data_IF_780779559737
#
_entry.id   IF_780779559737
#
_cell.length_a   1.000
_cell.length_b   1.000
_cell.length_c   1.000
_cell.angle_alpha   90.00
_cell.angle_beta   90.00
_cell.angle_gamma   90.00
#
_symmetry.space_group_name_H-M   'P 1'
#
loop_
_entity.id
_entity.type
_entity.pdbx_description
1 polymer ?
#
# COMPACT_ATOMS: atom_id res chain seq x y z
N UNK A 1 -3.18 28.31 11.70
CA UNK A 1 -4.59 28.07 11.11
C UNK A 1 -4.48 26.28 10.38
N UNK A 2 -5.14 25.63 10.99
CA UNK A 2 -5.14 24.36 11.18
C UNK A 2 -5.83 23.30 9.93
N UNK A 3 -5.27 22.60 9.06
CA UNK A 3 -5.99 22.07 7.92
C UNK A 3 -7.30 20.96 8.46
N UNK A 4 -7.19 21.20 9.99
CA UNK A 4 -8.69 20.34 10.66
C UNK A 4 -10.03 20.70 10.22
N UNK A 5 -10.68 21.55 9.41
CA UNK A 5 -12.08 22.04 9.08
C UNK A 5 -12.26 22.11 8.00
N UNK A 6 -11.89 20.88 6.83
CA UNK A 6 -12.64 21.42 5.30
C UNK A 6 -13.00 19.95 4.83
N UNK A 7 -12.94 18.87 6.03
CA UNK A 7 -13.91 17.60 5.10
C UNK A 7 -14.68 17.15 6.78
N UNK A 8 -15.82 17.18 6.53
CA UNK A 8 -16.72 16.57 7.44
C UNK A 8 -16.33 14.87 7.52
N UNK A 9 -16.74 14.63 8.72
CA UNK A 9 -16.58 13.00 9.53
C UNK A 9 -17.10 11.76 8.62
N UNK A 10 -18.37 12.37 7.72
CA UNK A 10 -19.36 11.97 6.94
C UNK A 10 -18.60 10.62 5.30
N UNK A 11 -17.71 11.46 5.07
CA UNK A 11 -17.41 11.38 3.60
C UNK A 11 -16.17 10.63 3.57
N UNK A 12 -15.37 9.85 4.44
CA UNK A 12 -14.17 9.48 4.65
C UNK A 12 -14.13 7.83 5.32
N UNK A 13 -13.66 6.93 4.34
CA UNK A 13 -13.84 5.63 4.79
C UNK A 13 -12.37 4.88 5.88
N UNK A 14 -11.74 6.21 5.82
CA UNK A 14 -10.27 5.99 6.65
C UNK A 14 -9.83 7.29 6.91
N UNK A 15 -9.57 7.47 7.99
CA UNK A 15 -9.50 8.43 8.54
C UNK A 15 -7.59 8.61 9.50
N UNK A 16 -6.54 8.96 8.75
CA UNK A 16 -5.75 8.65 9.95
C UNK A 16 -5.16 10.17 10.75
N UNK A 17 -5.65 10.34 11.56
CA UNK A 17 -4.89 11.56 12.68
C UNK A 17 -3.93 11.65 13.60
N UNK A 18 -3.05 12.67 13.43
CA UNK A 18 -1.80 13.45 14.11
C UNK A 18 -1.03 11.77 14.43
N UNK A 19 -0.97 11.15 13.56
CA UNK A 19 0.37 9.59 13.51
C UNK A 19 1.31 10.23 13.29
N UNK A 20 1.65 9.84 15.06
CA UNK A 20 3.39 9.86 15.32
C UNK A 20 4.13 8.27 15.92
N UNK A 21 5.01 8.21 14.99
CA UNK A 21 5.52 7.54 15.74
C UNK A 21 7.10 7.22 15.71
N UNK A 22 7.19 6.64 17.33
CA UNK A 22 8.77 7.01 17.53
C UNK A 22 9.16 5.43 18.33
N UNK A 23 10.82 4.90 17.57
CA UNK A 23 10.99 4.06 18.06
C UNK A 23 12.51 4.07 18.90
N UNK A 24 12.75 3.35 20.10
CA UNK A 24 13.67 3.78 21.28
C UNK A 24 14.88 3.00 20.56
N UNK A 25 15.76 3.39 20.04
CA UNK A 25 17.27 2.40 19.73
C UNK A 25 17.88 2.63 21.15
N UNK A 26 19.52 1.61 20.94
CA UNK A 26 20.31 2.25 21.59
C UNK A 26 21.33 3.37 21.34
N UNK A 27 20.99 4.14 20.61
CA UNK A 27 21.62 5.32 19.95
C UNK A 27 20.85 6.57 20.73
N UNK A 28 19.16 6.13 21.07
CA UNK A 28 18.24 7.21 21.18
C UNK A 28 16.74 6.81 20.64
N UNK A 29 15.88 7.65 21.03
CA UNK A 29 14.76 7.60 20.51
C UNK A 29 14.84 8.11 18.83
N UNK A 30 14.51 7.30 18.08
CA UNK A 30 13.85 7.31 16.68
C UNK A 30 12.48 7.91 16.31
N UNK A 31 12.24 9.12 15.76
CA UNK A 31 10.55 9.37 14.93
C UNK A 31 10.86 8.83 13.54
N UNK A 32 10.13 7.66 13.38
CA UNK A 32 10.34 7.13 12.18
C UNK A 32 8.71 7.71 10.92
N UNK A 33 7.63 8.40 11.82
CA UNK A 33 6.75 9.46 11.53
C UNK A 33 6.15 9.96 12.06
N UNK A 34 6.06 11.47 11.71
CA UNK A 34 6.01 12.85 12.41
C UNK A 34 4.20 13.62 12.13
N UNK A 35 3.60 13.18 12.90
CA UNK A 35 2.25 14.12 12.55
C UNK A 35 1.71 14.00 11.30
N UNK A 36 1.76 13.00 10.94
CA UNK A 36 0.94 12.55 9.92
C UNK A 36 -0.85 12.43 9.66
N UNK A 37 -1.62 13.28 8.97
CA UNK A 37 -2.82 13.33 8.47
C UNK A 37 -3.80 13.43 7.60
N UNK A 38 -4.32 12.61 7.36
CA UNK A 38 -4.67 12.18 5.69
C UNK A 38 -5.77 11.69 5.94
N UNK A 39 -7.31 11.61 5.26
CA UNK A 39 -8.33 10.84 4.87
C UNK A 39 -8.15 10.04 3.36
N UNK A 40 -9.07 9.09 3.26
CA UNK A 40 -9.16 8.58 2.26
C UNK A 40 -10.98 8.33 1.98
N UNK A 41 -11.29 8.48 0.59
CA UNK A 41 -12.78 8.61 0.65
C UNK A 41 -12.77 6.73 0.24
N UNK A 42 -14.46 6.51 0.44
CA UNK A 42 -15.23 5.52 -0.02
C UNK A 42 -15.15 4.99 -1.72
N UNK A 43 -13.99 3.98 -1.90
CA UNK A 43 -13.87 3.93 -3.24
C UNK A 43 -12.39 4.27 -4.27
N UNK A 44 -11.72 5.49 -2.80
CA UNK A 44 -10.79 5.95 -3.66
C UNK A 44 -9.43 5.30 -3.62
N UNK A 45 -8.57 5.23 -4.76
CA UNK A 45 -7.16 4.97 -4.91
C UNK A 45 -6.18 5.72 -4.44
N UNK A 46 -5.84 5.62 -2.92
CA UNK A 46 -4.10 6.55 -2.65
C UNK A 46 -2.67 6.05 -2.63
N UNK A 47 -2.02 6.30 -3.35
CA UNK A 47 -0.94 6.09 -2.90
C UNK A 47 0.25 6.58 -2.41
N UNK A 48 1.02 5.96 -1.42
CA UNK A 48 2.23 6.95 -0.69
C UNK A 48 3.08 6.52 -1.22
N UNK A 49 4.07 7.87 -1.62
CA UNK A 49 4.90 7.36 -2.13
C UNK A 49 6.14 8.01 -1.37
N UNK A 50 7.92 8.06 -1.22
CA UNK A 50 8.77 8.61 -0.36
C UNK A 50 9.95 8.15 -0.44
N UNK A 51 10.91 8.61 0.15
CA UNK A 51 12.56 8.16 -0.13
C UNK A 51 12.29 6.71 0.85
N UNK A 52 13.26 5.55 0.52
CA UNK A 52 13.61 4.68 1.28
C UNK A 52 13.88 4.88 3.03
N UNK A 53 13.55 4.05 3.93
CA UNK A 53 13.25 4.60 5.32
C UNK A 53 12.88 5.93 5.58
N UNK A 54 12.03 6.10 5.45
CA UNK A 54 10.62 7.50 5.32
C UNK A 54 9.99 6.98 5.90
N UNK A 55 9.55 5.77 6.39
CA UNK A 55 8.24 5.80 7.69
C UNK A 55 7.29 4.61 6.61
N UNK A 56 7.36 4.44 5.51
CA UNK A 56 5.72 4.09 4.69
C UNK A 56 5.02 2.87 5.27
N UNK A 57 6.14 1.73 5.41
CA UNK A 57 5.68 0.35 6.01
C UNK A 57 5.09 0.44 7.34
N UNK A 58 5.44 1.35 7.94
CA UNK A 58 5.62 1.79 9.60
C UNK A 58 4.19 2.52 9.51
N UNK A 59 4.51 3.34 9.02
CA UNK A 59 2.54 3.95 8.64
C UNK A 59 1.25 2.92 7.86
N UNK A 60 1.68 2.03 7.50
CA UNK A 60 0.99 0.76 6.61
C UNK A 60 0.47 -0.15 7.73
N UNK A 61 1.73 -0.08 8.86
CA UNK A 61 1.22 -1.35 10.21
C UNK A 61 0.76 -0.49 11.07
N UNK A 62 0.93 0.90 10.91
CA UNK A 62 0.06 1.25 12.08
C UNK A 62 -1.73 1.66 11.31
N UNK A 63 -1.76 2.03 10.38
CA UNK A 63 -3.40 1.98 9.30
C UNK A 63 -3.32 0.03 9.50
N UNK A 64 -2.69 -0.73 9.24
CA UNK A 64 -3.18 -2.00 9.28
C UNK A 64 -3.58 -2.54 10.70
N UNK A 65 -3.44 -2.01 12.10
CA UNK A 65 -3.38 -2.27 12.99
C UNK A 65 -2.13 -2.83 13.55
N UNK A 66 -1.15 -3.23 12.74
CA UNK A 66 0.28 -3.99 13.28
C UNK A 66 1.00 -3.54 14.18
N UNK A 67 0.57 -2.43 14.42
CA UNK A 67 1.58 -1.44 15.14
C UNK A 67 1.26 -0.92 16.18
N UNK A 68 0.56 -0.67 16.98
CA UNK A 68 -0.12 -0.13 18.06
C UNK A 68 0.69 0.74 19.02
N UNK A 69 1.58 0.78 19.26
CA UNK A 69 2.52 1.70 19.69
C UNK A 69 2.99 2.86 19.45
N UNK A 70 2.15 4.62 18.71
CA UNK A 70 1.73 5.29 18.25
C UNK A 70 0.71 6.09 18.66
N UNK A 71 0.82 7.58 18.57
CA UNK A 71 0.09 8.52 18.88
C UNK A 71 -1.00 8.95 17.85
N UNK A 72 -1.74 9.69 17.90
CA UNK A 72 -2.56 9.77 17.18
C UNK A 72 -4.02 8.76 17.27
N UNK A 73 -4.71 8.72 16.05
CA UNK A 73 -5.85 8.14 15.89
C UNK A 73 -5.45 7.44 14.61
N UNK A 74 -6.18 6.09 14.35
CA UNK A 74 -6.92 5.62 13.07
C UNK A 74 -8.25 5.18 13.61
N UNK A 75 -9.25 5.95 12.31
CA UNK A 75 -10.45 4.82 12.27
C UNK A 75 -10.75 4.55 10.83
N UNK A 76 -11.55 3.32 10.78
CA UNK A 76 -12.07 3.05 9.64
C UNK A 76 -13.38 2.66 9.89
N UNK A 77 -14.34 3.80 8.62
CA UNK A 77 -15.82 3.03 8.81
C UNK A 77 -16.23 3.98 9.58
N UNK A 78 -15.99 4.80 10.28
CA UNK A 78 -16.14 5.80 12.06
C UNK A 78 -15.73 4.57 13.35
N UNK A 79 -15.22 3.82 12.84
CA UNK A 79 -14.93 2.70 14.13
C UNK A 79 -13.17 3.10 14.43
N UNK A 80 -12.82 3.96 15.50
CA UNK A 80 -11.47 3.85 16.16
C UNK A 80 -10.61 2.33 15.90
N UNK A 81 -9.32 2.01 15.44
CA UNK A 81 -8.67 0.88 15.69
C UNK A 81 -7.42 0.73 16.58
N UNK A 82 -7.18 0.11 17.27
CA UNK A 82 -6.24 -0.22 18.02
C UNK A 82 -5.43 -2.13 18.27
N UNK A 83 -6.04 -2.26 17.08
CA UNK A 83 -5.42 -3.54 16.45
C UNK A 83 -5.27 -4.15 15.19
N UNK A 84 -5.57 -5.18 14.68
CA UNK A 84 -6.07 -6.05 13.24
C UNK A 84 -7.25 -5.78 13.34
N UNK A 85 -7.80 -5.76 11.85
CA UNK A 85 -9.08 -5.67 11.82
C UNK A 85 -9.75 -5.54 10.50
N UNK A 86 -10.83 -6.48 11.12
CA UNK A 86 -11.72 -7.52 9.64
C UNK A 86 -11.83 -6.43 8.48
N UNK A 87 -11.90 -5.53 8.50
CA UNK A 87 -12.38 -4.15 7.41
C UNK A 87 -11.07 -3.88 6.68
N UNK A 88 -9.71 -4.09 6.84
CA UNK A 88 -8.43 -4.15 6.20
C UNK A 88 -7.74 -5.28 5.84
N UNK A 89 -7.94 -5.52 4.53
CA UNK A 89 -6.84 -6.62 3.85
C UNK A 89 -5.63 -6.07 3.55
N UNK A 90 -4.41 -7.10 4.32
CA UNK A 90 -3.20 -6.77 3.47
C UNK A 90 -2.33 -7.41 2.30
N UNK A 91 -1.46 -6.78 1.59
CA UNK A 91 -1.09 -7.58 0.85
C UNK A 91 0.40 -6.76 1.15
N UNK A 92 1.63 -7.83 1.72
CA UNK A 92 2.72 -7.87 1.73
C UNK A 92 3.50 -7.54 0.60
N UNK A 93 4.88 -7.27 0.87
CA UNK A 93 5.87 -6.75 -0.48
C UNK A 93 6.21 -8.25 -0.26
N UNK A 94 6.55 -8.77 0.56
CA UNK A 94 6.86 -10.78 0.54
C UNK A 94 5.96 -11.36 0.34
N UNK A 95 6.36 -12.81 -0.88
CA UNK A 95 5.24 -13.58 -0.73
C UNK A 95 4.44 -13.85 0.24
N UNK A 96 3.39 -14.19 0.32
CA UNK A 96 2.91 -14.30 2.21
C UNK A 96 1.98 -15.83 1.31
N UNK A 97 2.37 -16.41 0.32
CA UNK A 97 1.53 -17.84 -0.19
C UNK A 97 1.73 -18.80 0.77
N UNK A 98 0.50 -20.08 1.30
CA UNK A 98 1.07 -20.83 2.18
C UNK A 98 1.87 -22.07 0.95
N UNK A 99 2.92 -22.19 1.24
CA UNK A 99 3.70 -23.23 0.44
C UNK A 99 3.16 -24.77 0.35
N UNK A 100 2.52 -25.54 1.47
CA UNK A 100 1.83 -26.17 1.43
C UNK A 100 -0.10 -26.41 1.14
N UNK A 101 -0.75 -25.60 0.58
CA UNK A 101 -1.65 -24.84 0.26
C UNK A 101 -1.58 -25.11 -1.12
N UNK A 102 -2.41 -25.28 -2.14
CA UNK A 102 -2.61 -25.08 -3.75
C UNK A 102 -3.60 -23.35 -3.70
N UNK A 103 -3.83 -23.14 -4.79
CA UNK A 103 -3.79 -22.04 -4.99
C UNK A 103 -5.37 -21.68 -4.80
N UNK A 104 -6.41 -22.71 -4.89
CA UNK A 104 -7.80 -22.69 -3.86
C UNK A 104 -7.99 -22.42 -2.70
N UNK A 105 -7.26 -23.55 -2.12
CA UNK A 105 -6.69 -23.31 -0.75
C UNK A 105 -6.21 -22.34 -0.20
N UNK A 106 -5.60 -21.99 -0.70
CA UNK A 106 -4.63 -20.45 -0.72
C UNK A 106 -5.83 -19.10 -0.02
N UNK A 107 -6.52 -19.21 -1.64
CA UNK A 107 -7.74 -18.24 -1.62
C UNK A 107 -8.86 -18.57 -0.57
N UNK A 108 -9.54 -19.71 -0.66
CA UNK A 108 -10.18 -19.83 0.60
C UNK A 108 -9.76 -19.55 2.30
N UNK A 109 -8.59 -19.55 2.43
CA UNK A 109 -8.30 -20.25 3.11
C UNK A 109 -8.87 -18.41 4.89
N UNK A 110 -8.84 -17.63 4.45
CA UNK A 110 -9.69 -16.17 5.16
C UNK A 110 -11.14 -16.81 5.61
N UNK A 111 -11.79 -17.48 4.58
CA UNK A 111 -13.19 -17.77 4.83
C UNK A 111 -13.39 -19.02 5.31
N UNK A 112 -12.43 -20.04 5.35
CA UNK A 112 -12.02 -21.08 6.42
C UNK A 112 -12.37 -20.48 7.98
N UNK A 113 -11.40 -19.65 8.16
CA UNK A 113 -11.43 -18.95 9.84
C UNK A 113 -12.66 -18.28 10.19
N UNK A 114 -13.81 -18.24 9.45
CA UNK A 114 -14.67 -17.46 9.02
C UNK A 114 -16.33 -18.72 9.67
N UNK A 115 -15.43 -20.19 9.33
CA UNK A 115 -16.24 -21.31 9.47
C UNK A 115 -17.34 -21.65 8.17
N UNK A 116 -16.84 -21.22 7.16
CA UNK A 116 -17.92 -20.97 6.40
C UNK A 116 -17.79 -22.09 5.69
N UNK A 117 -18.62 -22.84 5.24
CA UNK A 117 -18.69 -24.42 4.51
C UNK A 117 -17.55 -24.99 3.49
N UNK A 118 -17.21 -25.75 3.25
CA UNK A 118 -16.17 -26.33 2.64
C UNK A 118 -16.51 -25.73 1.02
N UNK A 119 -17.56 -26.22 0.28
CA UNK A 119 -18.46 -26.51 -0.69
C UNK A 119 -18.59 -24.76 -1.47
N UNK A 120 -19.18 -24.02 -0.26
CA UNK A 120 -19.21 -22.58 -0.27
C UNK A 120 -17.95 -21.70 -0.46
N UNK A 121 -16.53 -21.83 0.37
CA UNK A 121 -15.74 -21.63 0.33
C UNK A 121 -15.03 -21.65 -1.24
N UNK A 122 -14.75 -22.64 -1.10
CA UNK A 122 -14.17 -23.02 -2.63
C UNK A 122 -14.77 -22.01 -3.89
N UNK A 123 -15.94 -22.37 -4.04
CA UNK A 123 -16.93 -21.87 -4.83
C UNK A 123 -16.46 -20.38 -4.70
N UNK A 124 -16.29 -19.57 -3.58
CA UNK A 124 -16.18 -18.08 -3.74
C UNK A 124 -14.45 -18.08 -3.96
N UNK A 125 -13.92 -18.85 -3.40
CA UNK A 125 -12.35 -18.88 -3.48
C UNK A 125 -12.14 -18.76 -5.18
N UNK A 126 -12.64 -19.87 -6.28
CA UNK A 126 -12.93 -19.56 -7.60
C UNK A 126 -13.01 -18.16 -8.18
N UNK A 127 -14.52 -17.78 -7.44
CA UNK A 127 -14.40 -16.35 -8.04
C UNK A 127 -13.10 -15.43 -8.45
N UNK A 128 -12.55 -15.17 -6.79
CA UNK A 128 -11.54 -14.22 -6.91
C UNK A 128 -10.46 -14.64 -7.55
N UNK A 129 -10.24 -16.34 -7.62
CA UNK A 129 -8.69 -16.77 -8.77
C UNK A 129 -9.09 -16.50 -10.23
N UNK A 130 -10.28 -16.58 -10.57
CA UNK A 130 -10.90 -16.47 -11.91
C UNK A 130 -10.98 -14.04 -12.07
N UNK A 131 -11.40 -13.91 -10.84
CA UNK A 131 -11.11 -12.38 -10.97
C UNK A 131 -9.34 -11.65 -11.40
N UNK A 132 -8.73 -12.36 -10.37
CA UNK A 132 -7.40 -11.92 -10.70
C UNK A 132 -6.50 -12.92 -11.67
N UNK A 133 -7.34 -13.39 -12.87
CA UNK A 133 -7.25 -14.34 -14.23
C UNK A 133 -6.03 -15.27 -14.02
N UNK A 134 -6.30 -16.11 -13.14
CA UNK A 134 -5.94 -17.77 -12.27
C UNK A 134 -6.37 -18.53 -13.06
N UNK A 135 -7.54 -18.86 -13.73
CA UNK A 135 -8.28 -19.76 -14.10
C UNK A 135 -7.54 -20.94 -14.62
N UNK A 136 -7.59 -22.07 -14.27
CA UNK A 136 -7.21 -23.05 -14.93
C UNK A 136 -5.36 -23.49 -13.45
N UNK A 137 -4.95 -22.63 -12.95
CA UNK A 137 -4.01 -23.02 -11.74
C UNK A 137 -4.42 -23.22 -10.96
N UNK A 138 -5.88 -23.42 -9.69
CA UNK A 138 -6.22 -23.79 -9.03
C UNK A 138 -5.81 -24.90 -7.91
N UNK A 139 -5.37 -26.08 -8.82
CA UNK A 139 -4.83 -26.86 -8.27
C UNK A 139 -3.13 -26.97 -8.26
N UNK A 140 -2.70 -25.94 -8.93
CA UNK A 140 -1.16 -25.67 -8.62
C UNK A 140 -0.47 -24.95 -7.41
N UNK A 141 0.43 -25.90 -6.61
CA UNK A 141 0.99 -25.06 -5.68
C UNK A 141 1.94 -23.96 -5.76
N UNK A 142 2.31 -22.81 -5.07
CA UNK A 142 3.08 -21.79 -5.00
C UNK A 142 4.63 -22.44 -5.51
N UNK A 143 4.97 -23.04 -5.36
CA UNK A 143 6.61 -23.98 -5.99
C UNK A 143 6.34 -23.76 -7.67
N UNK A 144 5.32 -23.97 -8.35
CA UNK A 144 4.95 -24.18 -9.54
C UNK A 144 4.07 -22.63 -10.21
N UNK A 145 4.33 -21.80 -9.33
CA UNK A 145 4.09 -20.52 -10.08
C UNK A 145 4.86 -19.52 -10.53
N UNK A 146 4.79 -18.66 -11.39
CA UNK A 146 5.50 -17.23 -11.26
C UNK A 146 5.39 -16.45 -10.22
N UNK A 147 6.38 -15.81 -9.82
CA UNK A 147 6.44 -14.43 -9.12
C UNK A 147 5.47 -14.01 -8.96
N UNK A 148 5.08 -13.28 -10.41
CA UNK A 148 3.52 -12.15 -10.49
C UNK A 148 2.09 -13.31 -10.29
N UNK A 149 2.10 -14.18 -10.52
CA UNK A 149 1.08 -15.49 -10.06
C UNK A 149 1.08 -15.53 -9.02
N UNK A 150 2.68 -15.56 -8.32
CA UNK A 150 1.91 -15.76 -6.54
C UNK A 150 1.45 -14.40 -5.58
N UNK A 151 1.56 -13.27 -6.70
CA UNK A 151 1.46 -12.44 -6.47
C UNK A 151 -0.14 -11.91 -6.35
N UNK A 152 -0.65 -12.51 -7.34
CA UNK A 152 -2.47 -12.56 -7.83
C UNK A 152 -2.59 -13.33 -6.76
N UNK A 153 -2.47 -14.81 -6.01
CA UNK A 153 -3.17 -15.68 -5.52
C UNK A 153 -3.09 -14.73 -4.09
N UNK A 154 -2.10 -14.38 -3.72
CA UNK A 154 -1.87 -13.08 -2.48
C UNK A 154 -3.04 -12.26 -2.78
N UNK A 155 -3.17 -11.10 -3.55
CA UNK A 155 -4.26 -10.49 -3.97
C UNK A 155 -5.63 -11.23 -3.83
N UNK A 156 -5.60 -11.93 -4.38
CA UNK A 156 -6.96 -12.75 -4.35
C UNK A 156 -7.32 -13.55 -3.12
N UNK A 157 -6.55 -13.75 -2.00
CA UNK A 157 -6.69 -14.55 -0.98
C UNK A 157 -7.32 -13.68 0.17
N UNK A 158 -6.76 -12.22 -0.26
CA UNK A 158 -6.82 -10.77 0.24
C UNK A 158 -8.19 -10.41 0.25
N UNK A 159 -8.30 -10.60 -0.90
CA UNK A 159 -9.93 -9.77 -1.37
C UNK A 159 -11.46 -10.54 -1.24
N UNK A 160 -11.38 -12.30 -0.85
CA UNK A 160 -11.70 -12.94 -0.59
C UNK A 160 -12.63 -12.90 0.63
N UNK A 161 -11.69 -11.88 1.55
CA UNK A 161 -11.93 -11.42 2.82
C UNK A 161 -13.22 -10.68 2.87
N UNK A 162 -13.14 -9.97 1.51
CA UNK A 162 -13.89 -8.78 1.34
C UNK A 162 -13.79 -7.39 2.27
N UNK A 163 -12.46 -7.22 2.40
CA UNK A 163 -12.21 -6.04 3.04
C UNK A 163 -12.76 -4.68 2.69
N UNK A 164 -12.86 -3.52 3.59
CA UNK A 164 -13.64 -2.26 3.24
C UNK A 164 -12.21 -1.52 2.54
N UNK A 165 -10.98 -2.04 3.34
CA UNK A 165 -9.95 -1.15 2.42
C UNK A 165 -8.81 -2.40 2.37
N UNK A 166 -8.22 -2.21 1.14
CA UNK A 166 -6.84 -3.08 0.52
C UNK A 166 -5.58 -2.26 1.08
N UNK A 167 -5.23 -2.52 1.59
CA UNK A 167 -3.38 -2.08 1.90
C UNK A 167 -2.71 -3.18 1.05
N UNK A 168 -1.73 -2.30 0.48
CA UNK A 168 -0.60 -3.11 -0.58
C UNK A 168 0.55 -2.10 -0.55
N UNK A 169 1.81 -3.16 0.10
CA UNK A 169 2.86 -2.74 0.79
C UNK A 169 4.27 -3.63 -0.69
N UNK A 170 4.18 -2.25 -1.47
CA UNK A 170 5.13 -2.52 -2.32
C UNK A 170 4.51 -3.80 -3.62
N UNK A 171 3.45 -4.65 -3.63
CA UNK A 171 3.15 -5.61 -4.17
C UNK A 171 3.76 -6.16 -5.34
N UNK A 172 4.36 -5.04 -6.14
CA UNK A 172 5.09 -5.50 -7.58
C UNK A 172 6.38 -5.38 -7.25
N UNK A 173 7.15 -5.18 -6.29
CA UNK A 173 8.66 -4.10 -6.15
C UNK A 173 9.57 -5.67 -7.35
N UNK A 174 9.08 -6.71 -6.68
CA UNK A 174 9.92 -7.92 -8.05
C UNK A 174 9.73 -8.37 -8.82
N UNK A 175 8.45 -7.60 -9.59
CA UNK A 175 8.28 -7.92 -11.09
C UNK A 175 8.93 -7.27 -11.84
N UNK A 176 9.63 -7.84 -13.22
CA UNK A 176 9.97 -6.89 -14.07
C UNK A 176 8.77 -5.32 -14.68
N UNK A 177 9.42 -4.60 -15.57
CA UNK A 177 8.11 -3.47 -15.78
C UNK A 177 7.37 -4.00 -16.68
N UNK A 178 7.25 -4.86 -17.55
CA UNK A 178 6.34 -5.32 -18.25
C UNK A 178 5.12 -5.95 -17.43
N UNK A 179 5.50 -7.00 -16.87
CA UNK A 179 4.33 -7.61 -16.14
C UNK A 179 4.14 -6.97 -14.87
N UNK A 180 4.55 -5.84 -14.25
CA UNK A 180 4.19 -4.81 -13.43
C UNK A 180 3.13 -3.79 -13.87
N UNK A 181 3.17 -3.36 -15.51
CA UNK A 181 2.23 -2.45 -16.07
C UNK A 181 0.90 -3.68 -16.20
N UNK A 182 1.07 -4.94 -16.48
CA UNK A 182 0.19 -5.36 -16.93
C UNK A 182 -0.49 -5.84 -15.67
N UNK A 183 -0.22 -5.96 -14.42
CA UNK A 183 -0.80 -6.13 -13.44
C UNK A 183 -1.63 -5.01 -12.90
N UNK A 184 -0.77 -3.91 -13.13
CA UNK A 184 -1.56 -3.05 -12.75
C UNK A 184 -2.45 -2.59 -13.29
N UNK A 185 -2.87 -3.03 -14.34
CA UNK A 185 -4.16 -2.84 -15.27
C UNK A 185 -5.07 -3.80 -14.78
N UNK A 186 -4.86 -4.70 -14.10
CA UNK A 186 -5.48 -6.10 -13.96
C UNK A 186 -6.08 -5.37 -12.19
N UNK A 187 -5.24 -4.94 -11.43
CA UNK A 187 -5.60 -4.04 -10.28
C UNK A 187 -6.77 -2.88 -10.18
N UNK A 188 -6.48 -2.13 -11.06
CA UNK A 188 -6.99 -1.34 -11.35
C UNK A 188 -8.92 -1.87 -12.15
N UNK A 189 -8.99 -2.63 -12.49
CA UNK A 189 -9.85 -3.54 -13.54
C UNK A 189 -10.95 -3.90 -12.04
N UNK A 190 -10.00 -4.34 -11.09
CA UNK A 190 -10.72 -5.11 -10.09
C UNK A 190 -10.72 -3.88 -9.07
N UNK A 191 -10.43 -2.83 -9.03
CA UNK A 191 -10.38 -2.05 -8.14
C UNK A 191 -11.89 -1.23 -8.32
N UNK A 192 -12.25 -1.21 -9.75
CA UNK A 192 -13.68 -0.46 -10.14
C UNK A 192 -14.14 -1.03 -10.55
N UNK A 193 -14.20 -2.61 -10.32
CA UNK A 193 -15.50 -3.78 -10.43
C UNK A 193 -15.86 -3.69 -8.96
N UNK A 194 -15.40 -4.01 -7.93
CA UNK A 194 -15.30 -4.05 -6.57
C UNK A 194 -15.73 -2.56 -5.75
N UNK A 195 -15.55 -1.36 -6.14
CA UNK A 195 -14.68 -0.20 -5.79
C UNK A 195 -14.34 -0.48 -4.37
N UNK A 196 -13.42 -1.27 -4.66
CA UNK A 196 -12.55 -1.10 -3.19
C UNK A 196 -11.54 0.00 -3.05
N UNK A 197 -11.79 0.41 -1.86
CA UNK A 197 -10.77 1.37 -1.68
C UNK A 197 -9.69 0.87 -1.04
N UNK A 198 -8.33 1.70 -1.91
CA UNK A 198 -7.14 0.89 -1.75
C UNK A 198 -6.39 1.93 -1.31
N UNK A 199 -5.41 1.74 -0.86
CA UNK A 199 -3.82 2.28 -0.40
C UNK A 199 -2.89 1.30 -0.63
N UNK A 200 -1.72 1.93 -1.79
CA UNK A 200 -0.55 1.65 -2.01
C UNK A 200 0.52 1.98 -1.60
N UNK A 201 1.75 1.73 -1.19
CA UNK A 201 2.56 2.14 -0.62
C UNK A 201 3.60 1.68 -2.50
N UNK A 202 4.43 2.66 -3.01
CA UNK A 202 5.34 1.90 -3.31
C UNK A 202 6.24 2.91 -3.94
N UNK A 203 7.48 2.78 -4.38
CA UNK A 203 9.22 3.66 -4.87
C UNK A 203 8.76 4.21 -6.13
N UNK A 204 8.08 3.83 -6.88
CA UNK A 204 7.79 3.62 -8.58
C UNK A 204 6.73 4.76 -8.91
N UNK A 205 7.39 5.69 -9.12
CA UNK A 205 6.30 7.02 -9.39
C UNK A 205 5.31 6.75 -10.66
N UNK A 206 5.53 5.96 -11.73
CA UNK A 206 4.88 5.67 -12.93
C UNK A 206 3.40 4.64 -12.22
N UNK A 207 3.67 3.42 -11.39
CA UNK A 207 2.90 3.19 -10.57
C UNK A 207 2.16 3.80 -9.96
N UNK A 208 2.61 4.66 -9.04
CA UNK A 208 1.77 5.73 -8.21
C UNK A 208 0.48 6.60 -8.87
N UNK A 209 1.28 7.15 -10.17
CA UNK A 209 0.71 7.96 -11.01
C UNK A 209 -0.54 6.95 -11.62
N UNK A 210 -0.22 6.47 -12.31
CA UNK A 210 -0.90 4.98 -13.10
C UNK A 210 -2.24 4.59 -12.33
N UNK A 211 -1.88 4.19 -10.93
CA UNK A 211 -3.19 3.71 -10.23
C UNK A 211 -4.05 4.87 -9.37
N UNK A 212 -3.29 5.83 -9.15
CA UNK A 212 -3.70 6.37 -7.89
C UNK A 212 -4.84 8.01 -8.42
N UNK A 213 -5.98 7.93 -7.46
CA UNK A 213 -6.65 9.08 -7.46
C UNK A 213 -5.91 10.37 -6.82
N UNK A 214 -5.15 10.13 -5.83
CA UNK A 214 -4.16 10.75 -4.99
C UNK A 214 -3.16 10.37 -4.65
N UNK A 215 -1.60 11.43 -4.63
CA UNK A 215 -0.72 10.44 -4.12
C UNK A 215 -0.33 11.35 -2.94
N UNK A 216 0.35 10.80 -2.30
CA UNK A 216 0.42 11.36 -1.22
C UNK A 216 1.82 11.04 -0.90
N UNK A 217 3.11 12.51 -1.11
CA UNK A 217 4.48 12.27 -0.83
C UNK A 217 4.88 12.07 0.65
N UNK A 218 5.66 11.32 0.80
CA UNK A 218 6.49 11.68 2.18
C UNK A 218 7.75 12.20 1.99
N UNK A 219 7.97 12.85 3.13
CA UNK A 219 9.30 13.54 3.30
C UNK A 219 10.76 12.66 3.74
N UNK A 220 11.71 12.87 3.44
CA UNK A 220 12.80 11.97 4.11
C UNK A 220 12.41 12.21 5.66
N UNK A 221 13.13 11.23 6.88
CA UNK A 221 13.19 10.75 8.18
C UNK A 221 13.01 12.76 8.36
N UNK A 222 11.83 13.12 10.08
CA UNK A 222 11.37 11.89 9.88
C UNK A 222 10.03 11.93 8.93
N UNK A 223 9.32 10.88 8.46
CA UNK A 223 8.00 10.62 7.82
C UNK A 223 7.39 11.47 8.11
N UNK A 224 6.75 13.03 6.76
CA UNK A 224 6.26 13.83 7.54
C UNK A 224 4.68 13.86 5.66
N UNK A 225 3.67 14.29 5.77
CA UNK A 225 3.29 15.07 4.43
C UNK A 225 4.00 15.95 3.72
N UNK A 226 4.47 15.56 2.84
CA UNK A 226 4.76 16.57 2.08
C UNK A 226 4.16 17.81 1.52
N UNK A 227 3.58 16.87 0.21
CA UNK A 227 2.44 17.43 -0.28
C UNK A 227 1.54 15.99 0.01
N UNK A 228 0.35 16.56 -1.26
CA UNK A 228 -1.02 15.38 -1.27
C UNK A 228 -1.36 15.87 -2.88
N UNK A 229 -0.76 15.37 -3.82
CA UNK A 229 -1.47 15.42 -5.78
C UNK A 229 -2.16 15.10 -5.97
N UNK A 230 -3.59 15.41 -6.31
CA UNK A 230 -4.70 14.76 -7.23
C UNK A 230 -4.39 14.52 -8.43
N UNK A 231 -4.41 13.48 -9.10
CA UNK A 231 -4.17 12.70 -10.13
C UNK A 231 -5.46 13.11 -11.36
N UNK A 232 -5.62 13.87 -12.03
CA UNK A 232 -6.85 14.06 -12.95
C UNK A 232 -6.18 13.89 -14.16
N UNK A 233 -6.42 12.54 -14.28
CA UNK A 233 -6.20 11.15 -15.42
C UNK A 233 -7.45 10.80 -15.69
N UNK A 234 -7.63 10.88 -17.57
CA UNK A 234 -9.08 10.22 -17.09
C UNK A 234 -9.19 8.83 -16.98
N UNK A 235 -10.52 7.85 -16.71
CA UNK A 235 -10.60 6.97 -16.56
C UNK A 235 -11.57 6.37 -17.79
N UNK A 236 -11.12 4.87 -17.97
CA UNK A 236 -10.59 3.73 -17.28
C UNK A 236 -8.71 4.22 -17.16
N UNK A 237 -8.23 4.14 -16.65
CA UNK A 237 -6.50 3.86 -17.08
C UNK A 237 -5.91 3.18 -17.29
N UNK A 238 -5.26 3.30 -18.34
CA UNK A 238 -4.64 1.53 -18.81
C UNK A 238 -3.12 1.73 -18.92
N UNK A 239 -2.21 1.15 -18.89
CA UNK A 239 -1.38 0.99 -19.41
C UNK A 239 -0.37 2.14 -20.68
N UNK A 240 -1.35 2.23 -21.74
CA UNK A 240 -1.55 3.21 -22.60
C UNK A 240 -1.29 4.60 -21.58
N UNK A 241 -1.82 4.64 -20.91
CA UNK A 241 -2.31 6.38 -20.22
C UNK A 241 -0.37 6.88 -19.86
N UNK A 242 0.78 6.26 -20.16
CA UNK A 242 2.42 6.58 -19.74
C UNK A 242 2.61 7.33 -20.80
N UNK A 243 2.37 7.30 -22.27
CA UNK A 243 2.38 7.85 -23.04
C UNK A 243 2.43 9.36 -23.32
N UNK A 244 0.82 9.36 -22.63
CA UNK A 244 0.44 11.14 -22.33
C UNK A 244 1.07 12.17 -21.94
N UNK A 245 1.32 13.37 -22.79
CA UNK A 245 2.08 14.67 -21.96
C UNK A 245 1.49 14.95 -20.85
N UNK A 246 0.26 14.61 -20.25
CA UNK A 246 -0.15 14.52 -19.28
C UNK A 246 0.30 13.81 -17.97
N UNK A 247 0.26 12.46 -18.16
CA UNK A 247 1.21 11.72 -17.29
C UNK A 247 2.66 12.17 -17.14
N UNK A 248 3.39 12.27 -18.29
CA UNK A 248 4.36 12.45 -18.10
C UNK A 248 4.89 14.37 -16.66
N UNK A 249 3.61 14.84 -17.02
CA UNK A 249 3.76 16.10 -16.06
C UNK A 249 3.68 16.00 -14.71
N UNK A 250 2.91 14.98 -14.64
CA UNK A 250 2.59 14.16 -13.28
C UNK A 250 3.81 13.47 -12.53
N UNK A 251 4.51 12.76 -13.45
CA UNK A 251 5.80 12.03 -13.00
C UNK A 251 6.80 13.21 -12.95
N UNK A 252 6.96 14.02 -13.83
CA UNK A 252 7.70 15.04 -13.23
C UNK A 252 7.56 16.15 -12.43
N UNK A 253 6.60 16.27 -11.53
CA UNK A 253 6.30 16.94 -10.33
C UNK A 253 6.80 16.19 -9.12
N UNK A 254 6.07 15.03 -9.41
CA UNK A 254 6.31 14.27 -8.54
C UNK A 254 8.02 13.71 -8.02
N UNK A 255 8.66 13.38 -8.91
CA UNK A 255 9.93 13.46 -9.29
C UNK A 255 11.03 14.59 -8.81
N UNK A 256 10.43 15.65 -9.16
CA UNK A 256 10.95 16.78 -8.66
C UNK A 256 11.05 16.99 -6.81
N UNK A 257 9.98 16.66 -6.25
CA UNK A 257 9.46 16.35 -4.93
C UNK A 257 10.38 15.12 -3.66
N UNK A 258 10.84 13.87 -4.98
CA UNK A 258 11.23 12.87 -4.11
C UNK A 258 12.58 13.13 -4.58
N UNK A 259 13.12 14.22 -5.36
CA UNK A 259 14.81 13.77 -5.77
C UNK A 259 15.28 15.11 -4.58
N UNK A 260 14.52 16.06 -4.21
CA UNK A 260 14.66 17.38 -3.03
C UNK A 260 15.10 15.99 -1.54
N UNK A 261 13.84 14.94 -1.40
CA UNK A 261 13.95 14.46 0.10
C UNK A 261 15.25 13.31 -0.11
N UNK A 262 15.36 12.82 -1.30
CA UNK A 262 16.68 11.94 -1.46
C UNK A 262 17.58 12.63 -1.40
N UNK A 263 18.37 14.12 -1.89
CA UNK A 263 19.39 14.57 -1.63
C UNK A 263 19.53 14.75 -0.46
N UNK A 264 18.58 15.31 0.44
CA UNK A 264 18.49 15.08 2.26
C UNK A 264 18.92 13.94 2.29
N UNK A 265 17.99 12.83 2.40
CA UNK A 265 18.76 11.70 2.79
C UNK A 265 20.32 11.13 2.34
N UNK A 266 20.80 11.56 1.46
CA UNK A 266 22.25 11.19 0.89
C UNK A 266 23.26 12.07 2.13
N UNK A 267 22.50 13.15 2.09
CA UNK A 267 23.71 14.55 3.25
C UNK A 267 23.65 13.72 4.42
N UNK A 268 22.91 13.26 5.12
CA UNK A 268 22.55 12.93 6.42
C UNK A 268 23.28 11.37 6.78
N UNK A 269 23.19 11.01 5.76
CA UNK A 269 23.81 9.20 5.29
C UNK A 269 25.60 9.85 5.77
N UNK A 270 25.61 10.73 4.73
CA UNK A 270 27.40 11.12 4.18
C UNK A 270 27.69 11.60 6.04
N UNK A 271 26.57 12.52 6.39
CA UNK A 271 27.57 13.16 7.47
C UNK A 271 27.60 12.28 9.28
N UNK A 272 26.25 11.09 9.38
CA UNK A 272 26.81 10.27 10.13
C UNK A 272 28.14 9.34 10.11
N UNK A 273 28.29 9.02 8.97
CA UNK A 273 29.63 8.33 8.23
C UNK A 273 30.72 8.90 8.73
N UNK A 274 31.19 10.13 8.48
CA UNK A 274 32.26 10.94 9.06
C UNK A 274 32.01 11.36 10.41
N UNK A 275 31.22 11.33 11.02
CA UNK A 275 30.63 11.58 12.54
C UNK A 275 31.89 9.83 13.34
N UNK A 276 31.13 8.65 12.68
CA UNK A 276 31.84 7.61 12.87
C UNK A 276 33.48 6.92 12.60
N UNK A 277 33.76 7.90 11.65
CA UNK A 277 35.09 7.86 11.18
C UNK A 277 36.30 8.73 12.18
N UNK A 278 35.54 10.11 12.45
CA UNK A 278 36.35 11.37 13.31
C UNK A 278 36.35 10.58 14.67
N UNK A 279 35.63 9.89 15.59
CA UNK A 279 35.52 9.06 16.62
C UNK A 279 36.29 8.20 17.04
N UNK A 280 36.62 7.23 15.67
CA UNK A 280 38.07 6.16 16.38
C UNK A 280 39.23 6.81 16.37
N UNK A 281 39.62 8.07 16.41
CA UNK A 281 41.10 8.16 16.96
C UNK A 281 41.61 8.64 18.27
#
# INVERSE_FOLDING_TARGET
>A
MSLSSALQAGDAILVADDIVVRFETAEGPITAVDNISFKVKPGEFLSVIGPSGCGKSTLFNVIGGLLTHHQGVVSVAGETIDGPHKSIGMVFQEESTFPWRNVVDNVAFPLELTGMPRAKRIERARHFISLVGLDGFENRYPGELSGGMRQRVSLARTLASEPKILLMDEPFAALDEQTRLLLGDKVLQIQQQLQQTTLLITHNITEAVQMSDRILVMTYRPGKVKRIVDIDLPRPRTSEIVTSDAFGHYVAQIWNDLREEASRGMKDQEAQVLHHEGGAS
#
